data_IF_050295226827
#
_entry.id   IF_050295226827
#
_cell.length_a   1.000
_cell.length_b   1.000
_cell.length_c   1.000
_cell.angle_alpha   90.00
_cell.angle_beta   90.00
_cell.angle_gamma   90.00
#
_symmetry.space_group_name_H-M   'P 1'
#
loop_
_entity.id
_entity.type
_entity.pdbx_description
1 polymer ?
#
# COMPACT_ATOMS: atom_id res chain seq x y z
N UNK A 1 -28.53 -7.42 12.34
CA UNK A 1 -28.90 -7.39 10.86
C UNK A 1 -27.44 -6.86 10.20
N UNK A 2 -26.45 -6.95 10.98
CA UNK A 2 -25.07 -6.73 10.47
C UNK A 2 -24.37 -7.20 9.97
N UNK A 3 -24.61 -8.87 10.60
CA UNK A 3 -23.54 -10.12 10.35
C UNK A 3 -24.03 -10.70 8.95
N UNK A 4 -25.38 -10.26 8.79
CA UNK A 4 -25.41 -11.14 7.59
C UNK A 4 -25.20 -10.40 6.53
N UNK A 5 -25.45 -8.88 5.95
CA UNK A 5 -24.79 -8.46 5.65
C UNK A 5 -23.11 -8.50 5.55
N UNK A 6 -22.50 -8.59 5.97
CA UNK A 6 -21.08 -9.25 6.14
C UNK A 6 -20.63 -10.79 5.86
N UNK A 7 -21.57 -11.44 6.26
CA UNK A 7 -21.57 -12.71 5.25
C UNK A 7 -21.92 -12.72 4.19
N UNK A 8 -22.95 -12.01 3.48
CA UNK A 8 -23.31 -11.79 2.21
C UNK A 8 -22.38 -11.17 1.54
N UNK A 9 -21.35 -10.05 2.09
CA UNK A 9 -20.70 -9.27 1.42
C UNK A 9 -19.49 -10.27 0.91
N UNK A 10 -19.34 -11.31 1.95
CA UNK A 10 -18.32 -12.20 2.10
C UNK A 10 -18.31 -13.35 0.89
N UNK A 11 -19.81 -13.89 0.35
CA UNK A 11 -19.79 -14.79 -0.04
C UNK A 11 -20.07 -13.89 -1.45
N UNK A 12 -20.26 -12.83 -1.77
CA UNK A 12 -20.26 -12.49 -3.09
C UNK A 12 -18.47 -11.97 -3.58
N UNK A 13 -17.84 -11.24 -2.63
CA UNK A 13 -16.29 -11.48 -2.76
C UNK A 13 -15.81 -12.84 -3.14
N UNK A 14 -15.93 -13.98 -2.27
CA UNK A 14 -15.69 -15.94 -2.88
C UNK A 14 -15.96 -16.02 -4.23
N UNK A 15 -17.43 -15.55 -4.72
CA UNK A 15 -17.83 -15.14 -6.41
C UNK A 15 -17.20 -14.52 -7.28
N UNK A 16 -16.89 -13.71 -6.42
CA UNK A 16 -16.21 -12.70 -7.72
C UNK A 16 -14.10 -13.17 -7.60
N UNK A 17 -13.95 -14.24 -7.04
CA UNK A 17 -12.32 -15.04 -7.30
C UNK A 17 -11.82 -14.46 -6.66
N UNK A 18 -12.08 -14.40 -5.19
CA UNK A 18 -11.56 -14.29 -3.49
C UNK A 18 -11.43 -15.82 -3.34
N UNK A 19 -10.72 -16.88 -4.46
CA UNK A 19 -10.30 -18.22 -3.89
C UNK A 19 -8.64 -17.95 -3.23
N UNK A 20 -8.40 -18.82 -2.00
CA UNK A 20 -7.71 -18.97 -1.11
C UNK A 20 -6.48 -19.35 -2.83
N UNK A 21 -5.35 -18.62 -2.94
CA UNK A 21 -4.69 -19.03 -4.35
C UNK A 21 -3.75 -20.13 -3.72
N UNK A 22 -3.87 -21.30 -2.80
CA UNK A 22 -3.13 -22.32 -2.29
C UNK A 22 -3.46 -23.52 -3.16
N UNK A 23 -4.60 -23.72 -4.34
CA UNK A 23 -4.50 -24.67 -4.83
C UNK A 23 -4.92 -25.24 -6.29
N UNK A 24 -4.02 -23.78 -6.89
CA UNK A 24 -3.85 -24.30 -8.31
C UNK A 24 -2.20 -23.84 -9.14
N UNK A 25 -1.11 -24.50 -8.86
CA UNK A 25 -0.20 -24.92 -9.78
C UNK A 25 -1.19 -25.42 -11.14
N UNK A 26 -1.48 -24.79 -11.34
CA UNK A 26 -1.25 -25.45 -12.69
C UNK A 26 -0.99 -23.99 -14.11
N UNK A 27 0.22 -24.02 -14.16
CA UNK A 27 1.29 -23.44 -15.15
C UNK A 27 0.24 -23.13 -16.50
N UNK A 28 0.35 -22.32 -17.13
CA UNK A 28 -0.23 -21.66 -18.22
C UNK A 28 -1.08 -20.49 -18.68
N UNK A 29 -0.30 -19.24 -18.41
CA UNK A 29 -0.58 -18.23 -19.59
C UNK A 29 -0.47 -17.11 -18.57
N UNK A 30 0.28 -16.51 -19.67
CA UNK A 30 1.33 -14.83 -19.00
C UNK A 30 2.27 -14.98 -18.07
N UNK A 31 3.78 -15.23 -18.55
CA UNK A 31 5.18 -14.78 -18.06
C UNK A 31 5.20 -13.02 -17.66
N UNK A 32 4.35 -12.97 -16.95
CA UNK A 32 4.93 -11.75 -16.41
C UNK A 32 5.88 -11.91 -15.22
N UNK A 33 7.18 -11.54 -15.47
CA UNK A 33 7.76 -11.89 -14.41
C UNK A 33 7.22 -11.33 -12.76
N UNK A 34 7.01 -12.53 -12.33
CA UNK A 34 6.91 -11.76 -10.66
C UNK A 34 7.70 -11.15 -10.13
N UNK A 35 7.17 -10.43 -9.40
CA UNK A 35 7.63 -9.37 -9.01
C UNK A 35 7.84 -9.71 -6.83
N UNK A 36 9.16 -9.01 -6.63
CA UNK A 36 9.55 -9.61 -5.48
C UNK A 36 8.84 -8.93 -4.27
N UNK A 37 8.41 -7.46 -4.66
CA UNK A 37 7.81 -6.68 -4.10
C UNK A 37 7.07 -5.32 -4.38
N UNK A 38 5.96 -4.89 -3.91
CA UNK A 38 5.40 -3.79 -4.57
C UNK A 38 5.52 -3.12 -2.92
N UNK A 39 5.95 -1.58 -3.94
CA UNK A 39 6.38 -0.50 -2.43
C UNK A 39 5.38 0.48 -2.58
N UNK A 40 4.23 0.74 -1.89
CA UNK A 40 3.74 1.61 -1.35
C UNK A 40 4.21 2.88 -0.41
N UNK A 41 5.33 4.32 -0.80
CA UNK A 41 5.03 4.96 -0.28
C UNK A 41 3.73 6.36 -0.19
N UNK A 42 2.96 6.17 0.83
CA UNK A 42 1.77 6.83 1.26
C UNK A 42 2.69 8.47 1.46
N UNK A 43 1.62 9.78 0.84
CA UNK A 43 1.95 10.54 0.52
C UNK A 43 0.90 11.52 0.77
N UNK A 44 0.59 12.93 0.79
CA UNK A 44 -0.34 13.57 0.92
C UNK A 44 -0.03 14.92 0.21
N UNK A 45 -0.93 15.89 -0.46
CA UNK A 45 -0.42 17.46 -0.88
C UNK A 45 0.35 17.83 0.15
N UNK A 46 1.22 19.19 -0.62
CA UNK A 46 1.97 19.75 -0.14
C UNK A 46 3.66 18.76 0.57
N UNK A 47 3.41 17.53 0.32
CA UNK A 47 4.75 16.82 0.78
C UNK A 47 5.51 16.43 -0.30
N UNK A 48 5.69 17.91 -1.75
CA UNK A 48 6.80 17.70 -2.75
C UNK A 48 8.44 17.21 -2.03
N UNK A 49 8.52 18.44 -0.99
CA UNK A 49 10.37 18.50 -0.64
C UNK A 49 10.18 16.75 -0.14
N UNK A 50 9.48 16.00 0.58
CA UNK A 50 9.33 14.68 1.17
C UNK A 50 10.02 13.58 -0.06
N UNK A 51 9.13 13.68 -1.13
CA UNK A 51 8.98 12.89 -2.50
C UNK A 51 10.23 13.17 -3.08
N UNK A 52 10.69 14.28 -3.14
CA UNK A 52 11.90 14.62 -3.77
C UNK A 52 13.16 13.81 -2.59
N UNK A 53 13.23 14.24 -1.49
CA UNK A 53 14.41 14.25 -0.91
C UNK A 53 14.48 12.13 -0.31
N UNK A 54 13.39 11.37 -0.56
CA UNK A 54 12.81 10.16 -0.64
C UNK A 54 13.39 9.87 -2.29
N UNK A 55 13.19 10.50 -3.67
CA UNK A 55 14.39 10.32 -4.84
C UNK A 55 15.30 10.43 -4.85
N UNK A 56 16.16 11.15 -4.30
CA UNK A 56 17.10 11.62 -3.82
C UNK A 56 18.02 10.17 -2.88
N UNK A 57 17.11 10.08 -2.25
CA UNK A 57 18.02 9.29 -0.79
C UNK A 57 18.10 7.54 -1.00
N UNK A 58 16.80 6.91 -1.61
CA UNK A 58 16.69 5.74 -1.76
C UNK A 58 16.09 4.83 -2.60
N UNK A 59 14.92 5.60 -3.73
CA UNK A 59 14.07 5.09 -4.29
C UNK A 59 14.93 5.59 -5.94
N UNK A 60 15.48 6.07 -6.23
CA UNK A 60 16.11 6.91 -7.08
C UNK A 60 15.35 7.10 -8.06
N UNK A 61 15.45 7.73 -9.56
CA UNK A 61 14.58 7.79 -10.45
C UNK A 61 14.65 7.86 -11.85
N UNK A 62 14.04 7.44 -13.11
CA UNK A 62 13.84 7.30 -14.18
C UNK A 62 14.73 5.82 -14.38
N UNK A 63 15.86 5.88 -15.05
CA UNK A 63 16.52 4.78 -14.98
C UNK A 63 17.11 4.00 -14.29
N UNK A 64 17.46 4.43 -13.15
CA UNK A 64 17.78 3.61 -11.57
C UNK A 64 16.45 3.09 -11.29
N UNK A 65 15.46 3.36 -11.22
CA UNK A 65 13.97 3.24 -10.60
C UNK A 65 13.93 1.75 -11.55
N UNK A 66 13.78 1.88 -13.21
CA UNK A 66 13.37 0.58 -13.85
C UNK A 66 14.13 -0.52 -13.52
N UNK A 67 15.59 -0.22 -13.46
CA UNK A 67 16.57 -1.54 -13.13
C UNK A 67 15.87 -1.85 -11.65
N UNK A 68 15.72 -1.24 -11.19
CA UNK A 68 15.38 -2.04 -9.12
C UNK A 68 14.07 -2.90 -10.02
N UNK A 69 13.54 -2.17 -10.60
CA UNK A 69 12.30 -2.98 -11.18
C UNK A 69 12.79 -4.41 -11.58
N UNK A 70 12.96 -4.35 -12.85
CA UNK A 70 14.07 -5.29 -13.48
C UNK A 70 14.95 -6.22 -12.89
N UNK A 71 15.44 -5.73 -12.47
CA UNK A 71 16.87 -6.91 -11.42
C UNK A 71 16.58 -7.18 -10.21
N UNK A 72 15.83 -6.37 -9.81
CA UNK A 72 15.59 -7.02 -8.04
C UNK A 72 13.94 -7.00 -7.84
N UNK A 73 13.09 -7.24 -9.16
CA UNK A 73 11.37 -7.45 -9.02
C UNK A 73 11.16 -6.29 -7.65
N UNK A 74 11.69 -5.03 -7.24
CA UNK A 74 10.99 -4.32 -6.61
C UNK A 74 10.27 -3.12 -7.61
N UNK A 75 9.18 -3.02 -7.40
CA UNK A 75 8.09 -1.97 -8.00
C UNK A 75 8.31 -0.64 -6.45
N UNK A 76 8.29 0.57 -6.97
CA UNK A 76 7.80 1.56 -5.73
C UNK A 76 7.49 2.68 -6.47
N UNK A 77 6.98 2.96 -5.61
CA UNK A 77 5.13 4.18 -6.34
C UNK A 77 5.34 5.14 -5.20
N UNK A 78 4.67 6.42 -5.22
CA UNK A 78 4.32 7.33 -4.53
C UNK A 78 2.73 7.21 -4.78
N UNK A 79 1.84 6.90 -3.35
CA UNK A 79 0.49 6.51 -3.51
C UNK A 79 0.10 7.91 -3.03
N UNK A 80 -1.27 8.51 -3.65
CA UNK A 80 -1.53 9.54 -3.22
C UNK A 80 -3.22 9.84 -4.16
N UNK A 81 -4.07 10.07 -3.30
CA UNK A 81 -5.44 10.54 -4.07
C UNK A 81 -5.80 11.51 -4.58
N UNK A 82 -6.89 12.35 -4.85
CA UNK A 82 -7.57 13.54 -5.25
C UNK A 82 -8.17 14.07 -4.37
N UNK A 83 -7.92 15.57 -4.70
CA UNK A 83 -8.84 16.83 -3.74
C UNK A 83 -10.44 16.64 -3.78
N UNK A 84 -10.62 16.52 -2.62
CA UNK A 84 -12.05 17.25 -2.57
C UNK A 84 -12.84 17.73 -4.08
N UNK A 85 -12.03 18.96 -4.71
CA UNK A 85 -12.82 19.70 -5.67
C UNK A 85 -11.59 19.51 -7.41
N UNK A 86 -11.74 17.88 -7.52
CA UNK A 86 -11.47 17.56 -8.94
C UNK A 86 -10.50 18.25 -9.79
N UNK A 87 -9.74 18.30 -10.29
CA UNK A 87 -9.09 19.14 -11.22
C UNK A 87 -8.49 21.14 -9.93
N UNK A 88 -8.45 20.82 -9.04
CA UNK A 88 -7.95 22.04 -8.21
C UNK A 88 -6.34 22.28 -8.75
N UNK A 89 -6.07 22.88 -7.75
CA UNK A 89 -4.05 23.15 -8.32
C UNK A 89 -3.74 22.15 -7.49
N UNK A 90 -4.41 21.47 -6.50
CA UNK A 90 -3.90 20.36 -5.44
C UNK A 90 -3.52 19.33 -6.90
N UNK A 91 -4.50 19.19 -7.28
CA UNK A 91 -4.46 17.80 -8.64
C UNK A 91 -3.54 18.29 -9.50
N UNK A 92 -3.44 19.65 -10.06
CA UNK A 92 -2.49 19.79 -11.45
C UNK A 92 -1.47 19.96 -10.83
N UNK A 93 -0.77 20.48 -9.49
CA UNK A 93 0.56 20.00 -9.52
C UNK A 93 0.98 18.32 -8.88
N UNK A 94 0.12 17.57 -8.85
CA UNK A 94 0.11 16.07 -8.61
C UNK A 94 0.32 15.49 -9.87
N UNK A 95 -0.21 15.44 -11.12
CA UNK A 95 -0.63 15.44 -12.48
C UNK A 95 0.80 16.41 -12.91
N UNK A 96 0.89 17.48 -12.99
CA UNK A 96 2.60 17.38 -13.06
C UNK A 96 3.60 17.10 -12.85
N UNK A 97 3.80 16.89 -11.91
CA UNK A 97 5.08 16.08 -11.07
C UNK A 97 4.97 14.49 -11.52
N UNK A 98 4.20 13.64 -11.73
CA UNK A 98 3.37 12.33 -12.36
C UNK A 98 3.92 12.75 -13.64
N UNK A 99 3.97 13.37 -14.13
CA UNK A 99 4.14 13.76 -15.95
C UNK A 99 5.68 13.67 -16.47
N UNK A 100 6.18 14.28 -15.03
CA UNK A 100 7.58 14.44 -15.27
C UNK A 100 8.58 12.67 -14.71
N UNK A 101 7.89 12.44 -13.69
CA UNK A 101 8.54 11.45 -12.89
C UNK A 101 8.16 10.32 -13.33
N UNK A 102 6.90 9.66 -13.20
CA UNK A 102 5.99 8.75 -13.82
C UNK A 102 6.23 7.94 -12.63
N UNK A 103 5.97 8.07 -11.26
CA UNK A 103 6.22 7.18 -10.33
C UNK A 103 4.97 7.30 -9.32
N UNK A 104 4.18 8.02 -9.96
CA UNK A 104 2.51 7.64 -8.92
C UNK A 104 1.87 6.26 -9.18
N UNK A 105 1.39 6.26 -8.34
CA UNK A 105 0.11 5.83 -8.11
C UNK A 105 -0.88 6.76 -7.70
N UNK A 106 -1.78 7.18 -8.45
CA UNK A 106 -2.95 8.11 -8.45
C UNK A 106 -4.27 7.44 -7.99
N UNK A 107 -5.07 7.28 -7.02
CA UNK A 107 -6.02 7.00 -6.73
C UNK A 107 -7.10 7.59 -7.01
N UNK A 108 -7.86 7.63 -8.11
CA UNK A 108 -9.32 8.78 -8.87
C UNK A 108 -10.08 8.48 -7.59
N UNK A 109 -10.66 7.40 -7.39
CA UNK A 109 -11.34 7.08 -6.42
C UNK A 109 -11.47 7.46 -4.94
N UNK A 110 -10.43 7.67 -4.53
CA UNK A 110 -9.94 8.13 -3.44
C UNK A 110 -10.00 9.87 -3.05
N UNK A 111 -10.82 10.37 -1.90
CA UNK A 111 -10.11 11.69 -1.37
C UNK A 111 -9.73 11.84 -0.43
N UNK A 112 -8.53 12.36 -0.50
CA UNK A 112 -7.75 12.70 0.54
C UNK A 112 -8.05 13.38 1.47
N UNK A 113 -8.06 13.10 2.69
CA UNK A 113 -8.63 12.96 4.04
C UNK A 113 -8.16 12.71 5.14
N UNK A 114 -7.40 13.76 6.63
CA UNK A 114 -7.21 12.83 7.70
C UNK A 114 -7.70 11.54 7.67
N UNK A 115 -9.13 11.86 7.62
CA UNK A 115 -9.87 10.68 8.12
C UNK A 115 -10.19 9.39 7.03
N UNK A 116 -9.60 9.60 6.02
CA UNK A 116 -9.70 8.70 5.39
C UNK A 116 -8.51 7.63 5.01
N UNK A 117 -7.57 7.65 5.69
CA UNK A 117 -6.28 7.23 5.45
C UNK A 117 -6.20 5.59 5.36
N UNK A 118 -7.70 4.99 6.21
CA UNK A 118 -7.77 3.57 6.56
C UNK A 118 -8.38 3.42 5.20
N UNK A 119 -9.14 3.83 4.31
CA UNK A 119 -9.75 3.72 2.85
C UNK A 119 -8.76 3.82 1.70
N UNK A 120 -8.09 4.69 1.75
CA UNK A 120 -6.71 5.00 1.24
C UNK A 120 -5.86 3.98 1.21
N UNK A 121 -5.30 3.34 2.55
CA UNK A 121 -4.61 2.10 2.20
C UNK A 121 -5.28 0.88 1.56
N UNK A 122 -7.01 0.25 2.01
CA UNK A 122 -7.53 -0.57 1.29
C UNK A 122 -7.29 0.27 -0.34
N UNK A 123 -7.66 0.93 -0.95
CA UNK A 123 -7.54 1.33 -2.25
C UNK A 123 -6.03 0.97 -2.99
N UNK A 124 -4.57 1.44 -2.20
CA UNK A 124 -3.74 1.08 -2.28
C UNK A 124 -3.30 -0.23 -2.66
N UNK A 125 -3.98 -1.60 -1.90
CA UNK A 125 -3.78 -2.78 -1.72
C UNK A 125 -4.24 -3.09 -2.70
N UNK A 126 -5.54 -2.88 -2.74
CA UNK A 126 -6.64 -3.45 -4.12
C UNK A 126 -5.67 -2.89 -5.85
N UNK A 127 -5.16 -1.94 -5.73
CA UNK A 127 -5.10 -1.41 -6.82
C UNK A 127 -3.65 -2.23 -7.18
N UNK A 128 -2.24 -2.33 -6.17
CA UNK A 128 -1.38 -2.56 -6.62
C UNK A 128 -1.39 -4.64 -6.75
N UNK A 129 -2.55 -5.29 -5.97
CA UNK A 129 -2.45 -6.77 -6.21
C UNK A 129 -3.68 -6.78 -7.96
N UNK A 130 -4.36 -5.88 -8.40
CA UNK A 130 -4.81 -5.93 -9.45
C UNK A 130 -3.47 -5.57 -10.65
N UNK A 131 -2.53 -4.88 -10.57
CA UNK A 131 -1.39 -4.04 -11.29
C UNK A 131 -0.50 -4.81 -11.79
N UNK A 132 -0.01 -5.37 -10.17
CA UNK A 132 1.29 -6.84 -10.00
C UNK A 132 0.88 -7.64 -9.73
N UNK A 133 1.32 -8.61 -10.37
CA UNK A 133 2.09 -9.68 -10.00
C UNK A 133 2.87 -10.37 -8.68
N UNK A 134 3.10 -9.99 -7.39
CA UNK A 134 4.28 -9.76 -6.30
C UNK A 134 3.98 -10.98 -5.22
N UNK A 135 5.38 -11.12 -4.93
CA UNK A 135 5.40 -11.45 -3.59
C UNK A 135 4.88 -11.00 -2.11
N UNK A 136 5.24 -9.74 -2.18
CA UNK A 136 5.22 -9.20 -1.21
C UNK A 136 4.38 -7.45 -1.60
N UNK A 137 3.79 -6.88 -0.97
CA UNK A 137 3.12 -5.80 -0.73
C UNK A 137 3.10 -5.06 0.51
N UNK A 138 4.27 -3.77 0.40
CA UNK A 138 4.56 -2.93 1.40
C UNK A 138 3.91 -1.58 1.49
N UNK A 139 3.58 -1.37 2.76
CA UNK A 139 3.20 0.14 2.82
C UNK A 139 4.75 0.46 3.73
N UNK A 140 4.83 2.11 3.16
CA UNK A 140 6.05 2.59 3.32
C UNK A 140 5.23 4.33 3.81
N UNK A 141 5.70 5.02 4.66
CA UNK A 141 5.41 6.59 4.95
C UNK A 141 6.39 7.04 4.35
N UNK A 142 5.90 8.72 3.87
CA UNK A 142 6.74 9.24 3.25
C UNK A 142 7.51 10.24 3.78
N UNK A 143 7.61 10.08 5.24
CA UNK A 143 8.78 10.59 6.43
C UNK A 143 9.96 9.51 7.01
N UNK A 144 9.96 8.20 5.95
CA UNK A 144 10.85 7.17 6.58
C UNK A 144 11.83 6.55 5.17
N UNK A 145 13.26 6.38 5.88
CA UNK A 145 14.09 5.85 5.02
C UNK A 145 13.94 4.65 5.06
N UNK A 146 14.30 3.61 3.70
CA UNK A 146 14.33 2.50 3.05
C UNK A 146 15.40 2.32 2.78
N UNK A 147 16.54 1.10 3.77
CA UNK A 147 17.62 -0.11 2.77
C UNK A 147 16.81 -0.73 1.54
N UNK A 148 16.98 -0.55 0.92
CA UNK A 148 15.98 -1.61 -0.43
C UNK A 148 17.07 -2.43 -0.49
N UNK A 149 18.00 -2.95 -0.50
CA UNK A 149 19.03 -4.15 -0.32
C UNK A 149 18.58 -4.91 0.53
N UNK A 150 18.80 -4.58 2.23
CA UNK A 150 17.88 -4.61 3.75
C UNK A 150 16.99 -5.26 3.13
N UNK A 151 16.01 -5.02 2.88
CA UNK A 151 14.50 -5.08 2.66
C UNK A 151 14.15 -5.74 1.59
N UNK A 152 14.58 -6.00 0.50
CA UNK A 152 14.86 -7.52 -0.55
C UNK A 152 15.10 -8.73 -0.03
N UNK A 153 16.47 -8.61 0.63
CA UNK A 153 16.83 -9.70 1.56
C UNK A 153 15.95 -10.16 2.50
N UNK A 154 15.60 -9.28 3.36
CA UNK A 154 14.39 -9.75 4.47
C UNK A 154 13.08 -10.45 4.08
N UNK A 155 12.78 -9.84 3.18
CA UNK A 155 11.38 -10.70 2.14
C UNK A 155 11.57 -12.17 1.45
N UNK A 156 13.21 -11.99 0.85
CA UNK A 156 13.55 -12.79 0.22
C UNK A 156 13.91 -14.11 1.20
N UNK A 157 14.48 -13.81 2.54
CA UNK A 157 14.39 -15.31 3.48
C UNK A 157 12.80 -15.41 4.12
N UNK A 158 11.79 -14.91 3.19
CA UNK A 158 10.40 -15.23 4.04
C UNK A 158 9.99 -15.85 2.64
N UNK A 159 10.44 -16.34 1.40
CA UNK A 159 9.39 -16.60 0.23
C UNK A 159 8.40 -18.20 0.20
N UNK A 160 8.98 -18.78 1.18
CA UNK A 160 8.66 -20.41 1.71
C UNK A 160 7.58 -20.36 2.95
N UNK A 161 7.29 -18.96 3.39
CA UNK A 161 6.32 -18.68 4.36
C UNK A 161 4.56 -18.34 4.25
N UNK A 162 3.55 -19.09 4.50
CA UNK A 162 2.84 -18.55 3.98
C UNK A 162 1.86 -17.48 4.84
N UNK A 163 1.26 -16.45 4.08
CA UNK A 163 0.28 -15.54 4.98
C UNK A 163 1.30 -14.81 5.83
N UNK A 164 2.37 -14.11 5.77
CA UNK A 164 3.49 -13.56 6.37
C UNK A 164 3.05 -11.88 6.43
N UNK A 165 2.62 -11.73 7.63
CA UNK A 165 2.78 -10.15 7.85
C UNK A 165 3.89 -9.33 8.51
N UNK A 166 4.70 -8.60 8.51
CA UNK A 166 6.33 -8.25 8.81
C UNK A 166 5.56 -6.83 9.30
N UNK A 167 6.30 -6.50 10.02
CA UNK A 167 6.52 -4.98 11.04
C UNK A 167 6.84 -4.80 12.13
N UNK A 168 7.24 -3.67 12.30
CA UNK A 168 7.15 -3.24 14.06
C UNK A 168 6.06 -3.87 14.54
N UNK A 169 5.45 -4.64 15.14
CA UNK A 169 4.13 -5.27 15.76
C UNK A 169 4.21 -4.29 17.53
N UNK A 170 3.04 -3.46 17.47
CA UNK A 170 3.22 -2.93 18.99
C UNK A 170 1.89 -3.97 19.64
N UNK A 171 1.98 -4.43 20.48
CA UNK A 171 1.30 -5.00 21.44
C UNK A 171 0.68 -3.94 22.68
N UNK A 172 -0.81 -3.77 23.12
CA UNK A 172 -1.05 -2.82 24.39
C UNK A 172 -2.07 -2.61 23.95
N UNK A 173 -2.83 -1.69 24.69
CA UNK A 173 -3.98 -1.26 25.13
C UNK A 173 -4.70 -0.31 23.74
N UNK A 174 -5.71 -0.57 23.10
CA UNK A 174 -6.33 0.55 22.63
C UNK A 174 -7.02 1.76 23.08
N UNK A 175 -6.13 2.99 22.59
CA UNK A 175 -6.10 4.07 23.04
C UNK A 175 -8.22 4.66 23.15
N UNK A 176 -8.73 4.46 24.33
CA UNK A 176 -10.38 4.79 23.91
C UNK A 176 -10.66 5.90 25.03
N UNK A 177 -9.71 6.85 24.98
CA UNK A 177 -10.16 8.55 25.38
C UNK A 177 -9.42 9.43 24.59
N UNK A 178 -10.65 10.29 24.57
CA UNK A 178 -10.95 11.05 23.21
C UNK A 178 -8.99 11.80 23.15
N UNK A 179 -8.97 12.21 24.52
CA UNK A 179 -8.09 13.05 24.77
C UNK A 179 -6.46 12.71 24.61
N UNK A 180 -6.56 11.20 24.36
CA UNK A 180 -5.09 10.79 23.96
C UNK A 180 -4.90 10.72 22.46
N UNK A 181 -3.71 11.08 22.30
CA UNK A 181 -3.01 11.27 21.28
C UNK A 181 -3.07 10.39 20.24
N UNK A 182 -3.69 9.04 20.58
CA UNK A 182 -4.16 7.66 19.28
C UNK A 182 -5.15 7.24 19.79
N UNK A 183 -5.87 8.16 20.24
CA UNK A 183 -7.50 7.76 20.45
C UNK A 183 -8.34 6.94 19.03
N UNK A 184 -8.66 6.02 19.16
CA UNK A 184 -9.24 5.07 18.10
C UNK A 184 -11.01 5.00 18.16
N UNK A 185 -11.59 5.89 17.34
CA UNK A 185 -12.93 6.42 17.65
C UNK A 185 -13.48 4.88 17.85
N UNK A 186 -13.43 4.07 16.97
CA UNK A 186 -13.25 2.31 17.16
C UNK A 186 -13.01 1.99 17.85
N UNK A 187 -12.70 2.19 18.66
CA UNK A 187 -11.60 1.47 19.52
C UNK A 187 -12.82 -0.16 20.33
N UNK A 188 -14.70 -0.16 20.55
CA UNK A 188 -15.15 -0.78 20.90
C UNK A 188 -15.37 -2.04 19.68
N UNK A 189 -14.63 -2.00 18.61
CA UNK A 189 -14.54 -2.66 17.42
C UNK A 189 -13.66 -4.03 18.12
N UNK A 190 -12.41 -3.88 18.87
CA UNK A 190 -11.65 -4.12 19.10
C UNK A 190 -11.21 -5.04 20.23
N UNK A 191 -12.62 -5.72 20.99
CA UNK A 191 -13.31 -5.89 22.13
C UNK A 191 -12.59 -5.63 23.14
N UNK A 192 -12.42 -6.80 24.48
CA UNK A 192 -12.07 -6.58 25.69
C UNK A 192 -10.89 -7.42 25.83
N UNK A 193 -10.30 -7.99 24.83
CA UNK A 193 -9.01 -8.81 24.81
C UNK A 193 -7.69 -7.85 24.99
N UNK A 194 -6.59 -8.41 25.67
CA UNK A 194 -5.28 -7.59 25.79
C UNK A 194 -4.47 -8.36 24.79
N UNK A 195 -4.15 -7.80 23.71
CA UNK A 195 -3.21 -7.98 22.11
C UNK A 195 -2.02 -7.81 22.72
#
# INVERSE_FOLDING_TARGET
>A
MRLSAIEMDLAAARQEGFVSGYLSQNDTQHSKKRHLAVIGIITTFGRKKNRDAIREAWMSTGAALRELQDNKGIVVRFVIGRSANHGDSFDTEIDSENSQTNDFIILDDHVEAPEELAKKMKSFFVHAVEKWDAEFYTKVNDDVYVNIDALGAALSSHLDKPRVYIGCMKSGEVFSEPTQRWYEPDWWKFGDGKW
#
